data_IF_598876382935
#
_entry.id   IF_598876382935
#
_cell.length_a   1.000
_cell.length_b   1.000
_cell.length_c   1.000
_cell.angle_alpha   90.00
_cell.angle_beta   90.00
_cell.angle_gamma   90.00
#
_symmetry.space_group_name_H-M   'P 1'
#
loop_
_entity.id
_entity.type
_entity.pdbx_description
1 polymer ?
#
# COMPACT_ATOMS: atom_id res chain seq x y z
N UNK A 1 9.71 -13.82 -12.99
CA UNK A 1 8.40 -14.42 -13.22
C UNK A 1 8.18 -15.35 -14.51
N UNK A 2 9.02 -14.89 -15.96
CA UNK A 2 8.77 -15.55 -17.01
C UNK A 2 9.79 -16.95 -16.99
N UNK A 3 10.70 -16.89 -16.20
CA UNK A 3 11.48 -18.36 -16.15
C UNK A 3 11.13 -19.18 -15.15
N UNK A 4 10.10 -18.63 -14.28
CA UNK A 4 9.41 -18.99 -13.26
C UNK A 4 8.04 -20.45 -13.68
N UNK A 5 7.84 -19.59 -15.09
CA UNK A 5 6.64 -20.12 -15.85
C UNK A 5 7.15 -21.47 -16.50
N UNK A 6 8.35 -21.46 -16.50
CA UNK A 6 8.79 -22.60 -17.79
C UNK A 6 9.81 -23.39 -16.77
N UNK A 7 10.08 -23.16 -15.56
CA UNK A 7 11.28 -23.46 -14.75
C UNK A 7 10.56 -24.88 -13.96
N UNK A 8 11.67 -25.36 -12.97
CA UNK A 8 11.51 -25.84 -11.84
C UNK A 8 10.09 -26.20 -11.10
N UNK A 9 9.82 -24.81 -11.11
CA UNK A 9 8.23 -24.68 -10.44
C UNK A 9 7.35 -24.28 -10.91
N UNK A 10 7.74 -24.29 -12.26
CA UNK A 10 6.12 -24.16 -13.59
C UNK A 10 4.92 -24.21 -13.02
N UNK A 11 4.51 -25.63 -12.83
CA UNK A 11 3.18 -26.24 -12.21
C UNK A 11 2.79 -25.18 -10.95
N UNK A 12 3.56 -25.15 -9.84
CA UNK A 12 3.49 -24.51 -8.77
C UNK A 12 2.61 -22.69 -9.17
N UNK A 13 3.67 -22.53 -10.09
CA UNK A 13 3.07 -20.78 -10.94
C UNK A 13 1.57 -21.18 -11.38
N UNK A 14 1.60 -22.15 -12.31
CA UNK A 14 0.53 -22.45 -12.99
C UNK A 14 -0.62 -22.44 -12.36
N UNK A 15 -0.96 -22.85 -11.31
CA UNK A 15 -1.73 -22.98 -10.19
C UNK A 15 -2.56 -22.07 -9.90
N UNK A 16 -1.06 -21.13 -9.31
CA UNK A 16 -1.12 -19.69 -8.60
C UNK A 16 -1.39 -18.20 -9.37
N UNK A 17 -0.90 -18.03 -10.82
CA UNK A 17 -0.34 -16.99 -11.56
C UNK A 17 -1.95 -16.65 -12.01
N UNK A 18 -2.64 -15.52 -11.91
CA UNK A 18 -3.56 -14.94 -12.27
C UNK A 18 -4.89 -15.23 -12.21
N UNK A 19 -4.62 -16.26 -10.48
CA UNK A 19 -5.58 -17.23 -10.15
C UNK A 19 -6.32 -15.73 -9.04
N UNK A 20 -5.29 -15.04 -8.25
CA UNK A 20 -6.16 -14.33 -7.44
C UNK A 20 -6.52 -12.98 -8.11
N UNK A 21 -6.06 -12.61 -8.80
CA UNK A 21 -6.17 -10.95 -9.67
C UNK A 21 -6.37 -11.47 -11.45
N UNK A 22 -7.58 -12.60 -11.78
CA UNK A 22 -7.87 -12.43 -12.77
C UNK A 22 -7.96 -11.39 -13.78
N UNK A 23 -7.85 -11.49 -15.22
CA UNK A 23 -8.12 -10.89 -16.20
C UNK A 23 -9.54 -10.27 -16.36
N UNK A 24 -10.27 -10.95 -15.77
CA UNK A 24 -11.44 -10.40 -16.13
C UNK A 24 -12.08 -9.54 -14.39
N UNK A 25 -11.26 -9.50 -13.56
CA UNK A 25 -11.66 -8.40 -12.75
C UNK A 25 -12.14 -7.45 -12.96
N UNK A 26 -10.97 -6.49 -13.55
CA UNK A 26 -11.27 -5.10 -14.04
C UNK A 26 -10.93 -4.78 -15.04
N UNK A 27 -11.10 -3.52 -15.85
CA UNK A 27 -9.89 -3.02 -16.54
C UNK A 27 -8.81 -2.74 -16.51
N UNK A 28 -8.17 -2.18 -15.62
CA UNK A 28 -6.72 -2.63 -15.43
C UNK A 28 -6.10 -4.17 -14.91
N UNK A 29 -6.54 -4.83 -14.77
CA UNK A 29 -6.44 -6.56 -14.55
C UNK A 29 -6.33 -6.78 -15.90
N UNK A 30 -7.27 -6.62 -17.39
CA UNK A 30 -7.54 -7.28 -18.25
C UNK A 30 -6.11 -6.44 -19.07
N UNK A 31 -5.81 -5.23 -18.93
CA UNK A 31 -4.84 -4.45 -19.37
C UNK A 31 -3.64 -4.91 -19.18
N UNK A 32 -3.43 -5.45 -17.89
CA UNK A 32 -2.17 -5.95 -17.33
C UNK A 32 -2.61 -7.46 -18.04
N UNK A 33 -2.92 -8.32 -17.83
CA UNK A 33 -3.20 -9.94 -18.45
C UNK A 33 -2.79 -9.69 -19.83
N UNK A 34 -3.59 -8.93 -20.76
CA UNK A 34 -3.11 -8.39 -22.27
C UNK A 34 -1.51 -8.28 -22.35
N UNK A 35 -0.76 -7.62 -21.54
CA UNK A 35 0.67 -6.67 -21.73
C UNK A 35 1.42 -6.70 -20.80
N UNK A 36 1.39 -7.66 -19.56
CA UNK A 36 2.48 -7.79 -18.43
C UNK A 36 3.62 -8.59 -19.12
N UNK A 37 4.67 -8.10 -18.86
CA UNK A 37 6.00 -8.40 -18.78
C UNK A 37 6.97 -8.65 -17.50
N UNK A 38 7.88 -9.54 -17.11
CA UNK A 38 8.49 -9.69 -15.85
C UNK A 38 7.93 -9.72 -15.18
N UNK A 39 8.68 -9.63 -13.63
CA UNK A 39 8.32 -9.37 -12.29
C UNK A 39 8.80 -10.53 -11.45
N UNK A 40 8.60 -10.47 -10.36
CA UNK A 40 8.77 -11.20 -9.13
C UNK A 40 8.35 -12.39 -9.03
N UNK A 41 8.70 -13.65 -8.90
CA UNK A 41 8.81 -14.77 -8.20
C UNK A 41 9.28 -15.44 -6.97
N UNK A 42 8.40 -15.19 -6.36
CA UNK A 42 9.06 -16.07 -4.63
C UNK A 42 8.35 -16.90 -4.25
N UNK A 43 8.31 -17.99 -3.70
CA UNK A 43 8.48 -19.16 -3.21
C UNK A 43 9.12 -19.19 -1.75
N UNK A 44 8.72 -19.58 -0.62
CA UNK A 44 9.08 -19.91 1.37
C UNK A 44 8.31 -21.22 1.43
N UNK A 45 9.24 -22.37 1.55
CA UNK A 45 8.87 -23.49 2.01
C UNK A 45 8.31 -23.54 3.19
N UNK A 46 7.28 -24.58 3.96
CA UNK A 46 6.99 -24.50 4.94
C UNK A 46 8.15 -24.52 5.99
N UNK A 47 7.61 -23.95 7.26
CA UNK A 47 8.43 -23.40 8.30
C UNK A 47 9.74 -22.62 8.05
N UNK A 48 10.33 -22.22 6.54
CA UNK A 48 11.18 -21.39 6.35
C UNK A 48 11.04 -20.34 7.02
N UNK A 49 11.94 -20.03 7.78
CA UNK A 49 12.04 -17.88 8.33
C UNK A 49 12.64 -17.62 7.50
N UNK A 50 12.99 -15.99 6.96
CA UNK A 50 13.72 -15.42 5.90
C UNK A 50 14.07 -14.22 7.06
N UNK A 51 15.32 -14.54 7.32
CA UNK A 51 15.58 -13.28 8.31
C UNK A 51 15.58 -12.02 7.50
N UNK A 52 16.42 -11.80 6.75
CA UNK A 52 16.52 -10.75 5.55
C UNK A 52 15.81 -10.52 4.46
N UNK A 53 14.82 -9.54 4.87
CA UNK A 53 14.00 -9.30 3.68
C UNK A 53 14.84 -8.92 2.64
N UNK A 54 13.82 -9.40 1.72
CA UNK A 54 13.96 -9.57 0.01
C UNK A 54 13.24 -8.28 -1.01
N UNK A 55 14.50 -7.70 -1.87
CA UNK A 55 13.76 -6.97 -1.88
C UNK A 55 14.13 -6.95 -3.59
N UNK A 56 12.75 -6.14 -4.50
CA UNK A 56 12.10 -6.09 -5.62
C UNK A 56 12.52 -4.36 -5.89
N UNK A 57 13.22 -4.12 -7.09
CA UNK A 57 13.36 -2.51 -7.60
C UNK A 57 13.12 -2.78 -8.96
N UNK A 58 11.84 -1.56 -9.16
CA UNK A 58 10.82 -1.33 -10.46
C UNK A 58 11.38 -0.30 -11.03
N UNK A 59 12.25 -0.24 -11.68
CA UNK A 59 12.32 1.55 -12.34
C UNK A 59 12.02 2.14 -13.46
N UNK A 60 10.66 2.48 -14.48
CA UNK A 60 11.02 3.11 -15.25
C UNK A 60 11.34 4.01 -15.81
N UNK A 61 12.73 3.45 -17.06
CA UNK A 61 13.89 4.78 -17.63
C UNK A 61 13.25 4.79 -19.05
N UNK A 62 11.79 4.80 -19.03
CA UNK A 62 11.78 4.98 -21.09
C UNK A 62 10.54 6.19 -20.68
N UNK A 63 10.62 7.34 -21.49
CA UNK A 63 9.21 8.19 -21.57
C UNK A 63 8.36 7.85 -22.55
N UNK A 64 7.17 7.78 -22.31
CA UNK A 64 5.71 7.79 -22.79
C UNK A 64 5.66 6.12 -22.65
N UNK A 65 6.24 5.28 -21.85
CA UNK A 65 6.00 3.93 -22.02
C UNK A 65 5.18 3.51 -20.67
N UNK A 66 4.91 1.81 -20.35
CA UNK A 66 4.33 1.45 -19.64
C UNK A 66 4.92 0.30 -19.05
N UNK A 67 4.58 0.26 -17.39
CA UNK A 67 5.13 -0.76 -16.71
C UNK A 67 4.29 -1.72 -16.05
N UNK A 68 4.08 -3.14 -16.61
CA UNK A 68 3.35 -4.00 -16.05
C UNK A 68 3.64 -5.11 -15.70
N UNK A 69 4.60 -5.01 -14.74
CA UNK A 69 5.34 -6.25 -14.00
C UNK A 69 4.40 -7.13 -13.18
N UNK A 70 4.51 -8.71 -13.11
CA UNK A 70 3.49 -9.66 -12.10
C UNK A 70 4.41 -9.72 -11.19
N UNK A 71 3.93 -9.36 -9.68
CA UNK A 71 4.61 -10.51 -8.84
C UNK A 71 3.64 -11.29 -7.90
N UNK A 72 4.72 -12.47 -7.81
CA UNK A 72 3.67 -13.51 -7.38
C UNK A 72 4.30 -14.08 -6.16
N UNK A 73 3.85 -13.98 -4.65
CA UNK A 73 4.54 -14.15 -3.36
C UNK A 73 3.82 -15.68 -3.05
N UNK A 74 4.28 -16.83 -3.09
CA UNK A 74 4.09 -17.99 -1.88
C UNK A 74 4.54 -18.68 -0.94
N UNK A 75 4.11 -17.88 0.52
CA UNK A 75 4.88 -18.20 1.81
C UNK A 75 3.93 -19.57 2.34
N UNK A 76 4.64 -20.61 2.66
CA UNK A 76 3.86 -21.91 2.72
C UNK A 76 3.69 -22.25 4.24
N UNK A 77 3.11 -22.76 4.56
CA UNK A 77 2.83 -23.00 6.28
C UNK A 77 3.77 -22.69 7.56
N UNK A 78 3.67 -21.80 8.03
CA UNK A 78 4.38 -21.73 9.43
C UNK A 78 5.27 -20.63 8.70
N UNK A 79 5.71 -20.26 7.25
CA UNK A 79 7.01 -19.25 7.23
C UNK A 79 6.91 -18.22 7.20
N UNK A 80 7.80 -17.77 7.40
CA UNK A 80 7.45 -16.04 7.59
C UNK A 80 8.81 -15.59 6.07
N UNK A 81 8.68 -14.33 5.58
CA UNK A 81 8.98 -13.47 4.81
C UNK A 81 8.47 -12.08 5.02
N UNK A 82 9.69 -10.94 4.85
CA UNK A 82 9.27 -9.85 4.83
C UNK A 82 10.21 -9.60 3.23
N UNK A 83 9.00 -9.23 2.45
CA UNK A 83 9.29 -8.43 0.98
C UNK A 83 8.86 -7.00 1.00
N UNK A 84 10.03 -6.27 0.05
CA UNK A 84 10.25 -5.04 -0.06
C UNK A 84 10.18 -4.74 -1.61
N UNK A 85 9.23 -3.68 -1.78
CA UNK A 85 9.23 -3.17 -3.50
C UNK A 85 9.18 -1.88 -3.51
N UNK A 86 10.62 -1.48 -4.02
CA UNK A 86 10.68 -0.20 -4.53
C UNK A 86 10.09 0.13 -6.03
N UNK A 87 9.37 1.37 -6.09
CA UNK A 87 8.80 1.58 -7.58
C UNK A 87 9.43 3.27 -7.58
N UNK A 88 9.81 3.41 -9.20
CA UNK A 88 10.33 4.86 -9.03
C UNK A 88 10.53 5.24 -10.60
N UNK A 89 10.25 6.49 -11.43
CA UNK A 89 10.39 6.20 -13.00
C UNK A 89 11.08 8.26 -12.56
N UNK A 90 11.97 8.58 -13.36
CA UNK A 90 12.25 10.06 -13.33
C UNK A 90 11.67 10.52 -13.96
N UNK A 91 11.59 11.76 -14.35
CA UNK A 91 10.96 13.19 -14.62
C UNK A 91 11.05 13.01 -15.89
N UNK A 92 9.68 12.62 -16.61
CA UNK A 92 9.80 13.08 -18.37
C UNK A 92 8.65 14.00 -18.79
N UNK A 93 8.86 14.90 -19.55
CA UNK A 93 7.89 15.46 -20.40
C UNK A 93 6.65 14.99 -20.77
N UNK A 94 6.34 13.54 -20.97
CA UNK A 94 5.45 12.80 -21.09
C UNK A 94 4.79 12.04 -20.17
N UNK A 95 3.36 11.88 -20.44
CA UNK A 95 2.72 10.80 -19.87
C UNK A 95 3.46 9.16 -19.53
N UNK A 96 3.25 8.72 -18.35
CA UNK A 96 3.83 7.12 -18.21
C UNK A 96 2.73 6.70 -17.13
N UNK A 97 2.75 5.28 -17.64
CA UNK A 97 1.87 4.64 -17.52
C UNK A 97 2.49 3.27 -16.39
N UNK A 98 2.21 3.60 -15.03
CA UNK A 98 2.56 2.04 -14.31
C UNK A 98 0.97 1.12 -14.15
N UNK A 99 0.81 -0.28 -14.76
CA UNK A 99 0.12 -1.35 -14.32
C UNK A 99 0.04 -2.20 -13.74
N UNK A 100 0.73 -2.56 -12.76
CA UNK A 100 1.46 -3.92 -12.39
C UNK A 100 0.63 -4.49 -11.33
N UNK A 101 0.57 -5.75 -11.34
CA UNK A 101 -0.19 -6.73 -10.63
C UNK A 101 1.05 -7.53 -9.41
N UNK A 102 0.02 -7.46 -8.15
CA UNK A 102 0.87 -8.57 -7.12
C UNK A 102 -0.25 -9.81 -6.66
N UNK A 103 0.26 -10.80 -6.43
CA UNK A 103 -0.10 -12.04 -5.76
C UNK A 103 0.08 -12.43 -4.86
N UNK A 104 -0.13 -12.10 -3.63
CA UNK A 104 -0.11 -13.20 -2.95
C UNK A 104 -0.21 -14.08 -1.95
N UNK A 105 -0.35 -14.88 -1.74
CA UNK A 105 -0.44 -16.36 -0.77
C UNK A 105 0.18 -16.81 0.43
N UNK A 106 -0.84 -16.58 1.32
CA UNK A 106 0.06 -16.86 2.58
C UNK A 106 -0.33 -18.15 3.81
N UNK A 107 -0.17 -18.70 3.32
CA UNK A 107 -0.28 -20.41 3.85
C UNK A 107 -0.83 -20.28 5.37
N UNK A 108 -0.93 -21.70 6.05
CA UNK A 108 -1.60 -21.64 7.57
C UNK A 108 -0.39 -21.10 8.58
N UNK A 109 -0.34 -20.64 9.49
CA UNK A 109 0.30 -19.80 10.76
C UNK A 109 1.55 -19.32 9.90
N UNK A 110 1.24 -19.05 8.43
CA UNK A 110 2.73 -18.52 7.79
C UNK A 110 2.27 -16.78 7.87
N UNK A 111 3.17 -16.07 7.80
CA UNK A 111 3.58 -14.94 8.11
C UNK A 111 3.81 -13.58 6.90
N UNK A 112 3.47 -13.02 6.16
CA UNK A 112 4.15 -12.53 4.84
C UNK A 112 4.22 -10.77 5.57
N UNK A 113 5.15 -9.91 5.09
CA UNK A 113 5.01 -8.70 4.93
C UNK A 113 5.71 -8.04 4.09
N UNK A 114 4.66 -7.14 3.22
CA UNK A 114 4.83 -6.67 1.98
C UNK A 114 5.06 -5.53 2.43
N UNK A 115 5.75 -4.71 2.23
CA UNK A 115 6.59 -3.37 2.29
C UNK A 115 6.40 -2.70 0.70
N UNK A 116 6.06 -1.28 0.18
CA UNK A 116 6.37 -0.64 -1.05
C UNK A 116 6.28 0.64 -0.49
N UNK A 117 7.80 1.51 -1.23
CA UNK A 117 7.76 2.76 -1.52
C UNK A 117 7.61 2.99 -2.41
N UNK A 118 6.52 3.73 -3.13
CA UNK A 118 6.28 4.23 -4.17
C UNK A 118 7.30 6.15 -4.53
N UNK A 119 8.40 6.23 -5.31
CA UNK A 119 8.63 7.23 -5.60
C UNK A 119 8.57 7.64 -6.56
N UNK A 120 7.14 8.23 -7.44
CA UNK A 120 7.17 7.88 -9.27
C UNK A 120 6.90 10.03 -9.24
N UNK A 121 7.18 9.79 -11.09
CA UNK A 121 7.43 11.69 -11.19
C UNK A 121 6.38 12.17 -11.45
N UNK A 122 5.75 12.87 -10.91
CA UNK A 122 4.26 14.24 -11.06
C UNK A 122 3.90 13.74 -12.33
N UNK A 123 4.03 12.83 -13.87
CA UNK A 123 3.34 12.46 -14.99
C UNK A 123 3.13 10.67 -14.71
N UNK A 124 3.41 10.65 -14.08
CA UNK A 124 2.84 9.42 -13.56
C UNK A 124 1.32 8.62 -13.55
N UNK A 125 1.08 7.53 -14.02
CA UNK A 125 -0.41 7.51 -14.00
C UNK A 125 -0.44 6.11 -13.09
N UNK A 126 -0.45 5.53 -12.13
CA UNK A 126 -0.05 4.63 -10.82
C UNK A 126 -1.74 3.50 -10.93
N UNK A 127 -1.82 2.30 -11.34
CA UNK A 127 -2.77 1.80 -11.25
C UNK A 127 -2.87 0.46 -11.38
N UNK A 128 -1.87 0.52 -9.87
CA UNK A 128 -1.80 -1.38 -9.44
C UNK A 128 -2.72 -1.93 -8.81
N UNK A 129 -2.76 -3.36 -9.30
CA UNK A 129 -3.66 -4.07 -8.35
C UNK A 129 -2.42 -5.19 -7.19
N UNK A 130 -3.08 -4.95 -6.00
CA UNK A 130 -2.26 -5.90 -5.15
C UNK A 130 -3.76 -6.64 -4.27
N UNK A 131 -3.28 -8.05 -4.35
CA UNK A 131 -4.09 -9.01 -3.87
C UNK A 131 -3.72 -10.34 -2.96
N UNK A 132 -3.63 -10.29 -1.55
CA UNK A 132 -3.14 -11.38 -0.78
C UNK A 132 -4.67 -12.43 -0.34
N UNK A 133 -4.34 -13.83 -0.43
CA UNK A 133 -5.40 -14.84 -0.08
C UNK A 133 -4.45 -15.26 1.85
N UNK A 134 -5.21 -15.26 2.37
CA UNK A 134 -4.66 -15.63 3.68
C UNK A 134 -5.36 -17.04 4.32
N UNK A 135 -4.58 -17.89 4.58
CA UNK A 135 -5.32 -18.76 5.24
C UNK A 135 -5.17 -19.04 6.77
N UNK A 136 -5.48 -20.43 7.33
CA UNK A 136 -5.85 -20.30 9.24
C UNK A 136 -4.85 -19.90 9.73
N UNK A 137 -4.79 -19.07 10.35
CA UNK A 137 -3.73 -18.39 11.24
C UNK A 137 -3.26 -17.52 10.62
N UNK A 138 -3.26 -17.49 9.34
CA UNK A 138 -1.90 -16.34 8.40
C UNK A 138 -1.96 -15.25 8.77
N UNK A 139 -0.77 -14.40 8.75
CA UNK A 139 -0.61 -13.13 8.80
C UNK A 139 -0.43 -12.51 7.81
N UNK A 140 -1.21 -11.02 7.09
CA UNK A 140 -0.25 -10.34 6.16
C UNK A 140 -0.48 -8.98 6.71
N UNK A 141 0.60 -8.30 6.40
CA UNK A 141 1.26 -7.09 6.40
C UNK A 141 1.82 -6.46 5.75
N UNK A 142 0.78 -5.59 5.49
CA UNK A 142 0.82 -4.55 4.23
C UNK A 142 1.43 -3.15 4.62
N UNK A 143 2.46 -2.92 4.74
CA UNK A 143 2.93 -0.89 4.65
C UNK A 143 3.46 -0.55 3.13
N UNK A 144 2.94 0.88 3.30
CA UNK A 144 2.72 1.59 2.07
C UNK A 144 3.12 3.21 2.06
N UNK A 145 4.08 3.39 1.18
CA UNK A 145 4.34 4.77 1.10
C UNK A 145 4.34 5.59 -0.14
N UNK A 146 2.87 5.79 -0.98
CA UNK A 146 2.96 6.74 -1.65
C UNK A 146 3.59 8.03 -1.99
N UNK A 147 3.91 8.22 -2.79
CA UNK A 147 4.69 9.69 -3.28
C UNK A 147 4.99 9.86 -4.77
N UNK A 148 4.62 10.84 -5.03
CA UNK A 148 4.57 11.55 -6.70
C UNK A 148 3.19 10.88 -7.05
N UNK A 149 3.51 10.67 -8.43
CA UNK A 149 2.36 10.35 -9.55
C UNK A 149 1.33 11.39 -9.84
N UNK A 150 0.93 11.48 -10.96
CA UNK A 150 -0.41 12.38 -11.18
C UNK A 150 -1.78 11.81 -10.87
N UNK A 151 -1.82 10.54 -11.03
CA UNK A 151 -2.97 9.90 -10.45
C UNK A 151 -2.24 8.69 -9.92
N UNK A 152 -3.15 7.85 -8.77
CA UNK A 152 -3.07 6.84 -8.39
C UNK A 152 -3.78 6.42 -8.03
N UNK A 153 -4.07 4.95 -8.27
CA UNK A 153 -5.46 4.07 -7.61
C UNK A 153 -4.37 3.14 -7.16
N UNK A 154 -4.67 2.59 -5.82
CA UNK A 154 -3.98 1.94 -5.09
C UNK A 154 -4.59 1.03 -3.83
N UNK A 155 -5.14 0.11 -4.03
CA UNK A 155 -6.16 -0.86 -3.75
C UNK A 155 -6.01 -2.29 -3.05
N UNK A 156 -4.50 -2.34 -1.78
CA UNK A 156 -4.46 -3.76 -1.57
C UNK A 156 -5.85 -4.44 -0.80
N UNK A 157 -5.97 -5.78 -1.35
CA UNK A 157 -7.28 -6.41 -0.72
C UNK A 157 -6.60 -7.78 -0.12
N UNK A 158 -7.37 -7.83 0.73
CA UNK A 158 -6.83 -8.81 1.75
C UNK A 158 -8.15 -9.91 1.68
N UNK A 159 -8.03 -11.35 1.49
CA UNK A 159 -9.21 -12.23 1.44
C UNK A 159 -8.52 -13.14 2.62
N UNK A 160 -9.15 -13.00 3.80
CA UNK A 160 -9.13 -13.72 5.14
C UNK A 160 -9.64 -15.03 4.95
N UNK A 161 -9.19 -16.14 4.13
CA UNK A 161 -10.04 -17.06 3.88
C UNK A 161 -9.88 -18.29 4.66
N UNK A 162 -9.16 -18.49 5.67
CA UNK A 162 -9.18 -18.88 6.81
C UNK A 162 -9.14 -18.66 8.81
N UNK A 163 -9.75 -19.47 9.44
CA UNK A 163 -9.93 -19.19 10.25
C UNK A 163 -8.87 -18.27 11.36
N UNK A 164 -8.82 -17.43 11.57
CA UNK A 164 -8.25 -16.90 12.70
C UNK A 164 -7.27 -15.73 11.69
N UNK A 165 -7.27 -15.78 10.19
CA UNK A 165 -6.04 -15.30 9.33
C UNK A 165 -6.43 -14.06 9.85
N UNK A 166 -5.35 -13.13 9.93
CA UNK A 166 -5.14 -11.83 9.95
C UNK A 166 -4.80 -10.90 8.77
N UNK A 167 -4.80 -9.82 8.88
CA UNK A 167 -4.59 -8.97 7.71
C UNK A 167 -4.69 -7.34 8.18
N UNK A 168 -2.87 -6.62 8.57
CA UNK A 168 -2.86 -5.15 8.97
C UNK A 168 -2.34 -4.27 7.74
N UNK A 169 -3.08 -3.18 7.82
CA UNK A 169 -2.79 -2.31 6.78
C UNK A 169 -1.85 -0.87 7.28
N UNK A 170 -0.76 -0.78 6.96
CA UNK A 170 -0.22 0.78 7.94
C UNK A 170 0.18 1.53 6.12
N UNK A 171 -0.27 2.92 6.13
CA UNK A 171 -0.04 3.43 5.07
C UNK A 171 0.12 4.60 5.22
N UNK A 172 1.14 5.54 4.23
CA UNK A 172 1.24 7.09 3.99
C UNK A 172 0.85 7.35 2.91
N UNK A 173 0.27 8.71 2.11
CA UNK A 173 -0.11 9.28 1.28
C UNK A 173 0.21 10.64 1.44
N UNK A 174 1.30 11.37 0.54
CA UNK A 174 1.55 12.28 0.46
C UNK A 174 0.82 13.39 -1.14
N UNK A 175 0.20 14.19 -1.25
CA UNK A 175 -0.36 14.67 -2.61
C UNK A 175 -0.14 16.23 -2.57
N UNK A 176 1.19 16.54 -3.55
CA UNK A 176 1.08 17.77 -3.84
C UNK A 176 0.67 18.30 -4.97
N UNK A 177 1.02 19.38 -5.50
CA UNK A 177 0.16 20.33 -6.82
C UNK A 177 -0.26 19.38 -7.60
N UNK A 178 -1.05 19.81 -8.33
CA UNK A 178 -1.69 18.72 -9.58
C UNK A 178 -1.60 17.29 -9.50
N UNK A 179 -1.73 16.97 -8.29
CA UNK A 179 -1.15 14.82 -8.17
C UNK A 179 -3.17 14.82 -7.28
N UNK A 180 -3.68 13.99 -7.42
CA UNK A 180 -4.92 13.11 -7.02
C UNK A 180 -4.33 11.76 -6.79
N UNK A 181 -4.27 11.54 -5.92
CA UNK A 181 -3.78 10.31 -4.94
C UNK A 181 -5.44 9.39 -4.02
N UNK A 182 -5.60 8.43 -4.73
CA UNK A 182 -6.91 7.71 -4.44
C UNK A 182 -6.37 6.57 -3.84
N UNK A 183 -6.08 6.03 -2.72
CA UNK A 183 -5.42 5.42 -1.85
C UNK A 183 -6.62 4.29 -0.71
N UNK A 184 -6.13 3.40 -0.46
CA UNK A 184 -6.80 2.95 0.79
C UNK A 184 -6.63 0.86 0.84
N UNK A 185 -7.65 0.79 0.93
CA UNK A 185 -7.32 -0.91 1.53
C UNK A 185 -8.93 -1.50 1.55
N UNK A 186 -9.13 -3.00 1.03
CA UNK A 186 -9.93 -3.95 1.17
C UNK A 186 -9.85 -5.02 1.51
N UNK A 187 -10.52 -5.66 3.10
CA UNK A 187 -10.50 -6.72 3.55
C UNK A 187 -12.05 -6.91 3.46
N UNK A 188 -11.34 -9.15 2.98
CA UNK A 188 -12.87 -9.59 2.65
C UNK A 188 -12.37 -10.76 4.47
N UNK A 189 -13.37 -10.34 4.89
CA UNK A 189 -13.49 -11.48 5.90
C UNK A 189 -14.54 -12.73 6.10
N UNK A 190 -14.23 -13.82 5.65
CA UNK A 190 -14.60 -15.00 5.21
C UNK A 190 -14.76 -16.00 5.83
N UNK A 191 -13.83 -16.28 6.82
CA UNK A 191 -14.09 -17.44 7.92
C UNK A 191 -14.20 -16.59 8.94
N UNK A 192 -14.20 -17.52 10.28
CA UNK A 192 -14.39 -17.42 11.58
C UNK A 192 -13.46 -16.55 12.04
N UNK A 193 -13.16 -15.68 13.03
CA UNK A 193 -12.45 -15.24 14.02
C UNK A 193 -11.27 -14.66 13.34
N UNK A 194 -11.48 -14.05 12.36
CA UNK A 194 -10.81 -13.40 12.01
C UNK A 194 -10.50 -11.50 12.26
N UNK A 195 -9.58 -11.08 11.80
CA UNK A 195 -9.04 -9.42 12.52
C UNK A 195 -8.38 -9.00 11.51
N UNK A 196 -9.03 -7.55 10.97
CA UNK A 196 -8.14 -6.35 10.84
C UNK A 196 -7.67 -5.36 10.96
N UNK A 197 -6.90 -4.76 10.55
CA UNK A 197 -6.73 -3.21 11.24
C UNK A 197 -5.65 -2.25 9.98
N UNK A 198 -6.58 -1.02 9.72
CA UNK A 198 -6.36 -0.78 8.61
C UNK A 198 -5.92 1.15 9.59
N UNK A 199 -4.47 1.36 9.81
CA UNK A 199 -4.14 2.63 9.83
C UNK A 199 -3.62 3.67 8.57
N UNK A 200 -3.92 4.31 8.35
CA UNK A 200 -3.71 5.40 6.92
C UNK A 200 -3.08 6.53 7.78
N UNK A 201 -2.67 7.53 6.83
CA UNK A 201 -2.39 8.57 6.90
C UNK A 201 -1.84 9.51 5.82
N UNK A 202 -2.57 10.80 5.61
CA UNK A 202 -2.14 11.27 4.45
C UNK A 202 -2.14 12.68 4.40
N UNK A 203 -1.40 12.94 3.64
CA UNK A 203 -1.17 14.51 3.82
C UNK A 203 -1.21 15.21 2.67
N UNK A 204 -2.02 16.67 2.04
CA UNK A 204 -2.31 17.48 1.01
C UNK A 204 -0.98 18.79 1.19
N UNK A 205 -0.87 19.16 0.17
CA UNK A 205 -0.55 20.21 0.13
C UNK A 205 -0.52 20.87 -1.58
N UNK A 206 -0.73 22.53 -1.35
CA UNK A 206 -0.27 22.94 -2.44
C UNK A 206 -1.54 23.12 -3.83
N UNK A 207 -2.76 22.40 -3.04
CA UNK A 207 -4.52 21.98 -3.71
C UNK A 207 -4.05 20.53 -4.51
N UNK A 208 -3.19 19.82 -3.61
CA UNK A 208 -3.10 18.57 -3.69
C UNK A 208 -4.58 17.63 -3.06
N UNK A 209 -4.71 16.61 -4.00
CA UNK A 209 -6.04 15.85 -3.30
C UNK A 209 -5.45 14.17 -2.65
N UNK A 210 -5.75 14.61 -1.73
CA UNK A 210 -5.92 12.82 -1.10
C UNK A 210 -7.01 12.04 -1.04
N UNK A 211 -7.01 11.05 -1.44
CA UNK A 211 -8.48 10.22 -0.98
C UNK A 211 -8.15 8.68 -0.22
N UNK A 212 -9.12 8.40 0.81
CA UNK A 212 -8.92 7.14 1.43
C UNK A 212 -9.48 6.40 1.02
N UNK A 213 -10.02 5.42 0.57
CA UNK A 213 -11.31 4.28 0.74
C UNK A 213 -10.99 3.38 1.49
N UNK A 214 -11.54 3.00 2.73
CA UNK A 214 -11.77 1.97 3.41
C UNK A 214 -12.35 0.63 2.94
N UNK A 215 -12.51 -0.54 2.55
CA UNK A 215 -14.09 -1.42 2.31
C UNK A 215 -12.98 -2.40 3.22
N UNK A 216 -14.41 -3.32 4.07
CA UNK A 216 -14.53 -3.98 4.78
C UNK A 216 -15.77 -4.96 4.48
N UNK A 217 -15.36 -6.49 4.19
CA UNK A 217 -16.38 -7.12 3.89
C UNK A 217 -16.78 -8.30 4.74
N UNK A 218 -17.57 -8.61 5.94
CA UNK A 218 -18.09 -9.39 6.82
C UNK A 218 -18.98 -10.15 6.47
N UNK A 219 -18.51 -11.36 5.46
CA UNK A 219 -19.62 -12.78 5.13
C UNK A 219 -20.49 -13.32 6.38
N UNK A 220 -21.38 -13.87 6.08
CA UNK A 220 -22.02 -14.78 6.95
C UNK A 220 -21.85 -15.56 7.76
N UNK A 221 -20.89 -16.10 7.40
CA UNK A 221 -19.86 -17.44 8.13
C UNK A 221 -18.43 -16.42 8.90
N UNK A 222 -18.03 -15.34 8.90
CA UNK A 222 -17.10 -14.62 9.54
C UNK A 222 -17.51 -14.17 10.81
N UNK A 223 -17.82 -15.51 11.73
CA UNK A 223 -18.81 -14.76 13.12
C UNK A 223 -17.28 -14.41 14.09
N UNK A 224 -17.62 -13.95 14.58
CA UNK A 224 -16.41 -13.31 15.85
C UNK A 224 -15.25 -12.50 15.37
N UNK A 225 -15.64 -12.35 14.22
CA UNK A 225 -15.01 -11.21 13.38
C UNK A 225 -14.58 -10.03 14.12
N UNK A 226 -13.21 -9.73 13.83
CA UNK A 226 -12.67 -8.04 14.22
C UNK A 226 -12.53 -7.30 13.16
N UNK A 227 -12.65 -5.51 12.98
CA UNK A 227 -12.12 -5.04 11.98
C UNK A 227 -11.82 -3.56 12.67
N UNK A 228 -10.77 -3.00 12.59
CA UNK A 228 -10.45 -1.72 12.84
C UNK A 228 -9.94 -0.74 12.06
N UNK A 229 -10.62 0.34 11.55
CA UNK A 229 -9.77 1.40 10.55
C UNK A 229 -9.85 2.79 11.45
N UNK A 230 -8.58 3.33 11.20
CA UNK A 230 -8.01 4.41 11.53
C UNK A 230 -7.34 5.60 10.80
N UNK A 231 -8.09 6.84 10.40
CA UNK A 231 -7.31 7.23 9.00
C UNK A 231 -7.49 8.95 9.55
N UNK A 232 -6.03 9.17 9.10
CA UNK A 232 -5.62 10.95 9.38
C UNK A 232 -5.33 11.30 8.73
N UNK A 233 -5.85 12.58 8.61
CA UNK A 233 -5.66 13.44 7.40
C UNK A 233 -4.70 15.07 7.88
N UNK A 234 -4.27 15.30 7.25
CA UNK A 234 -3.27 16.38 7.55
C UNK A 234 -3.21 17.26 6.63
N UNK A 235 -3.91 18.56 6.47
CA UNK A 235 -3.51 19.75 4.72
C UNK A 235 -3.21 20.70 5.27
N UNK A 236 -1.68 20.87 4.63
CA UNK A 236 -1.00 22.35 4.85
C UNK A 236 -1.35 23.46 4.42
N UNK A 237 -2.84 23.47 3.64
CA UNK A 237 -3.00 25.02 3.30
C UNK A 237 -4.90 24.59 2.91
N UNK A 238 -5.11 25.83 2.20
CA UNK A 238 -6.94 25.67 2.35
C UNK A 238 -6.99 25.30 1.15
N UNK A 239 -6.15 24.79 0.13
CA UNK A 239 -6.60 25.10 -1.38
C UNK A 239 -6.62 23.12 -1.47
N UNK A 240 -5.85 22.77 -0.94
CA UNK A 240 -6.04 21.09 -0.34
C UNK A 240 -7.16 20.50 -0.02
N UNK A 241 -6.94 19.42 -0.54
CA UNK A 241 -8.35 18.45 -0.25
C UNK A 241 -7.93 16.98 0.19
N UNK A 242 -8.71 16.62 1.35
CA UNK A 242 -8.44 15.26 1.85
C UNK A 242 -9.76 14.42 2.28
N UNK A 243 -9.68 13.35 1.21
CA UNK A 243 -11.54 12.65 1.69
C UNK A 243 -11.32 11.31 2.11
N UNK A 244 -11.83 10.86 2.87
CA UNK A 244 -12.28 9.45 3.74
C UNK A 244 -13.43 8.97 3.34
N UNK A 245 -13.47 8.18 2.36
CA UNK A 245 -14.56 7.46 1.91
C UNK A 245 -15.02 5.75 2.83
N UNK A 246 -15.55 5.51 3.75
CA UNK A 246 -15.68 4.16 4.23
C UNK A 246 -16.94 3.24 3.75
N UNK A 247 -16.58 2.10 3.08
CA UNK A 247 -17.38 1.24 2.77
C UNK A 247 -17.36 -0.28 3.57
N UNK A 248 -18.61 -0.50 4.01
CA UNK A 248 -18.89 -1.44 5.31
C UNK A 248 -19.84 -2.51 4.80
N UNK A 249 -19.82 -4.06 4.44
CA UNK A 249 -20.79 -4.63 3.81
C UNK A 249 -20.86 -5.95 5.33
N UNK A 250 -21.82 -5.62 6.45
CA UNK A 250 -21.44 -6.32 7.27
C UNK A 250 -22.65 -7.57 6.83
N UNK A 251 -22.36 -8.53 6.89
CA UNK A 251 -23.26 -9.68 6.59
C UNK A 251 -24.16 -10.49 8.31
N UNK A 252 -23.53 -10.80 9.17
CA UNK A 252 -22.85 -11.36 10.55
C UNK A 252 -23.69 -10.50 11.85
N UNK A 253 -24.18 -10.54 12.53
CA UNK A 253 -24.07 -10.33 13.72
C UNK A 253 -22.87 -10.32 15.01
N UNK A 254 -22.66 -11.15 14.58
CA UNK A 254 -21.43 -11.59 15.78
C UNK A 254 -19.91 -11.04 14.90
N UNK A 255 -19.99 -9.73 15.32
CA UNK A 255 -18.44 -9.09 14.18
C UNK A 255 -18.60 -7.83 15.08
N UNK A 256 -17.01 -7.44 15.16
CA UNK A 256 -17.28 -5.86 16.11
C UNK A 256 -16.20 -5.13 14.93
N UNK A 257 -16.99 -4.14 14.49
CA UNK A 257 -16.28 -3.46 13.30
C UNK A 257 -16.54 -2.16 13.87
N UNK A 258 -14.92 -1.13 13.66
CA UNK A 258 -14.77 0.39 14.14
C UNK A 258 -14.15 1.09 13.32
N UNK A 259 -14.69 2.28 13.01
CA UNK A 259 -14.05 3.34 11.71
C UNK A 259 -13.96 4.52 12.49
N UNK A 260 -12.43 5.03 12.60
CA UNK A 260 -12.30 6.52 13.04
C UNK A 260 -11.57 7.30 11.95
N UNK A 261 -12.16 8.39 11.50
CA UNK A 261 -11.47 9.33 10.88
C UNK A 261 -11.16 10.62 11.42
N UNK A 262 -10.23 11.10 11.06
CA UNK A 262 -9.81 12.59 12.15
C UNK A 262 -8.82 13.21 10.45
N UNK A 263 -9.68 14.23 10.64
CA UNK A 263 -9.12 15.44 9.41
C UNK A 263 -8.99 16.80 10.00
N UNK A 264 -7.87 17.20 9.73
CA UNK A 264 -7.02 18.30 10.16
C UNK A 264 -6.29 19.14 9.46
N UNK A 265 -5.99 20.50 9.66
CA UNK A 265 -4.80 21.55 9.04
C UNK A 265 -3.90 21.40 9.94
N UNK A 266 -2.95 21.69 9.66
CA UNK A 266 -1.67 22.47 10.32
C UNK A 266 -2.04 23.51 11.42
N UNK A 267 -1.67 23.27 12.90
CA UNK A 267 -2.16 24.00 13.84
C UNK A 267 -1.20 25.34 13.49
N UNK A 268 -1.65 26.68 13.35
CA UNK A 268 -0.75 27.82 13.15
C UNK A 268 -0.23 28.06 14.56
N UNK A 269 -0.86 27.60 16.18
CA UNK A 269 -0.12 27.92 16.77
C UNK A 269 0.81 26.98 17.59
N UNK A 270 0.62 25.67 17.03
CA UNK A 270 1.87 24.66 16.96
C UNK A 270 3.57 25.44 16.35
N UNK A 271 2.72 26.08 14.97
CA UNK A 271 3.78 26.30 13.77
C UNK A 271 4.51 27.43 14.55
N UNK A 272 3.61 28.44 15.19
CA UNK A 272 4.19 29.34 15.97
C UNK A 272 4.66 29.41 16.80
N UNK A 273 4.44 28.23 17.89
CA UNK A 273 5.36 27.89 18.90
C UNK A 273 6.86 27.24 18.56
N UNK A 274 7.27 26.76 17.90
CA UNK A 274 8.35 25.85 17.24
C UNK A 274 9.16 27.03 16.61
N UNK A 275 8.79 28.10 16.10
CA UNK A 275 9.17 29.35 15.48
C UNK A 275 9.23 29.95 16.51
N UNK A 276 8.87 30.03 17.72
CA UNK A 276 9.15 31.08 19.11
C UNK A 276 10.82 30.47 19.76
N UNK A 277 11.31 28.96 19.20
CA UNK A 277 11.95 27.85 19.79
C UNK A 277 13.21 28.16 18.69
N UNK A 278 12.89 28.98 17.80
CA UNK A 278 14.24 29.39 16.72
C UNK A 278 14.25 28.75 15.35
N UNK A 279 13.12 27.98 15.26
CA UNK A 279 13.08 27.24 13.79
C UNK A 279 12.38 28.43 12.75
N UNK A 280 12.58 28.23 11.54
CA UNK A 280 11.92 28.83 10.36
C UNK A 280 10.11 28.23 10.49
N UNK A 281 9.87 28.99 9.78
CA UNK A 281 8.15 28.25 9.11
C UNK A 281 8.47 27.01 8.40
N UNK A 282 9.30 27.18 7.63
CA UNK A 282 9.38 25.61 6.85
C UNK A 282 10.06 24.45 7.97
N UNK A 283 11.12 24.85 8.12
CA UNK A 283 11.14 23.83 9.15
C UNK A 283 10.28 23.30 10.16
N UNK A 284 9.68 24.15 10.95
CA UNK A 284 8.24 23.97 11.85
C UNK A 284 7.40 23.43 11.14
N UNK A 285 6.74 23.79 10.09
CA UNK A 285 5.94 22.90 9.64
C UNK A 285 7.03 21.60 8.77
N UNK A 286 8.07 21.66 8.65
CA UNK A 286 8.40 20.02 8.23
C UNK A 286 8.59 19.36 8.99
N UNK A 287 8.97 19.48 10.71
CA UNK A 287 8.79 19.08 11.47
C UNK A 287 7.68 18.39 11.86
N UNK A 288 6.71 19.18 12.36
CA UNK A 288 5.16 18.74 12.83
C UNK A 288 4.82 17.32 11.80
N UNK A 289 4.82 18.00 10.33
CA UNK A 289 4.54 16.81 9.11
C UNK A 289 5.40 15.63 9.30
N UNK A 290 6.71 15.79 9.84
CA UNK A 290 7.75 14.36 9.90
C UNK A 290 7.33 13.58 11.12
N UNK A 291 6.35 14.31 12.07
CA UNK A 291 6.21 13.60 13.75
C UNK A 291 4.79 12.87 13.27
N UNK A 292 3.91 13.90 12.45
CA UNK A 292 2.99 13.05 11.61
C UNK A 292 2.70 11.56 11.06
N UNK A 293 4.00 11.79 10.48
CA UNK A 293 4.10 10.61 9.40
C UNK A 293 5.17 8.98 10.42
N UNK A 294 5.75 10.18 11.36
CA UNK A 294 6.60 8.93 12.23
C UNK A 294 6.11 7.19 12.54
N UNK A 295 4.73 6.91 12.69
CA UNK A 295 4.28 6.21 12.88
C UNK A 295 4.53 5.13 11.39
N UNK A 296 4.75 5.48 10.77
CA UNK A 296 4.64 4.50 9.36
C UNK A 296 5.60 4.62 9.09
N UNK A 297 6.80 5.16 9.62
CA UNK A 297 8.28 4.90 9.47
C UNK A 297 8.44 4.06 10.33
N UNK A 298 8.47 4.04 11.42
CA UNK A 298 8.94 2.61 12.16
C UNK A 298 8.79 1.79 11.64
N UNK A 299 7.76 1.36 10.65
CA UNK A 299 7.36 0.33 10.34
C UNK A 299 8.36 -0.58 9.29
N UNK A 300 8.82 0.35 8.76
CA UNK A 300 9.70 0.37 7.58
C UNK A 300 11.35 -0.46 8.11
N UNK A 301 12.04 -0.77 7.57
CA UNK A 301 13.36 -1.10 7.53
C UNK A 301 14.49 0.22 7.66
N UNK A 302 15.17 0.64 8.66
CA UNK A 302 15.98 1.83 8.56
C UNK A 302 16.40 2.68 7.23
N UNK A 303 16.79 1.83 6.47
CA UNK A 303 17.41 2.38 5.11
C UNK A 303 15.86 3.07 3.96
N UNK A 304 14.50 2.07 4.42
CA UNK A 304 13.72 2.81 3.82
C UNK A 304 12.47 3.79 4.46
N UNK A 305 13.01 3.84 6.28
CA UNK A 305 12.78 5.12 6.64
C UNK A 305 13.25 6.46 6.65
N UNK A 306 14.74 6.13 6.68
CA UNK A 306 15.27 7.03 5.54
C UNK A 306 15.09 7.62 4.37
N UNK A 307 14.59 7.19 3.39
CA UNK A 307 14.09 7.13 2.58
C UNK A 307 13.01 8.00 2.12
N UNK A 308 12.02 7.59 3.02
CA UNK A 308 10.71 7.72 3.27
C UNK A 308 10.96 9.39 3.40
N UNK A 309 11.17 9.20 4.91
CA UNK A 309 11.72 10.80 5.31
C UNK A 309 12.47 12.00 4.62
N UNK A 310 13.16 11.65 3.88
CA UNK A 310 14.32 12.34 2.89
C UNK A 310 13.15 12.64 2.11
N UNK A 311 12.14 11.53 1.25
CA UNK A 311 10.94 12.13 0.29
C UNK A 311 10.02 13.21 0.74
N UNK A 312 9.62 12.89 2.12
CA UNK A 312 8.59 13.52 2.93
C UNK A 312 9.37 15.35 2.51
N UNK A 313 10.23 15.52 3.33
CA UNK A 313 11.07 16.22 2.76
C UNK A 313 11.36 17.51 2.10
N UNK A 314 11.22 16.79 0.75
CA UNK A 314 11.51 16.98 -0.69
C UNK A 314 10.12 17.87 -0.79
N UNK A 315 9.28 16.73 -0.79
CA UNK A 315 7.95 17.18 -1.12
C UNK A 315 7.92 18.57 -0.27
N UNK A 316 8.13 18.39 1.32
CA UNK A 316 7.88 20.02 1.77
C UNK A 316 8.17 21.24 1.04
N UNK A 317 9.87 20.65 0.71
CA UNK A 317 10.31 21.73 -0.17
C UNK A 317 9.77 21.99 -2.04
N UNK A 318 9.29 21.39 -2.08
CA UNK A 318 8.49 21.35 -3.86
C UNK A 318 9.60 20.81 -4.24
N UNK A 319 10.38 20.09 -3.96
CA UNK A 319 11.85 19.84 -5.33
C UNK A 319 11.32 18.18 -5.42
N UNK A 320 10.16 17.61 -5.37
CA UNK A 320 10.11 16.40 -6.26
C UNK A 320 9.02 16.95 -7.15
N UNK A 321 9.43 16.66 -8.43
CA UNK A 321 8.46 16.52 -9.82
C UNK A 321 9.50 16.73 -10.67
#
# INVERSE_FOLDING_TARGET
MESALTGEYADLVHSHFMKLVPPRDHKFAALHGAVWSGGSFVFVPAGVHVEIPLQSYFRLNAPGAGQFEHTLIIVEEGAYLHFIEGCSAPKYNVANLHAGCVELYVGKNAKLRYSTIENWSKNMYNLNTKRAKVEEGGTIEWVSGSFGSHVSYLYPTSLLAGEGARSEFTGITFAGKGQNLDTGAKVVHSAPNTSSYMNTRSISKDGGVSTFRSSVVVTKQAKHSKSSVSCESLMLDDRSRSDTIPAMDIRTKDADIGHEAQIGKISDEAVFYLMSRGLSEEDARAMIVSGFADNVSKELPLEYAVEMNNLIRLEMKGSIG
#
